data_IF_269377382304
#
_entry.id   IF_269377382304
#
_cell.length_a   1.000
_cell.length_b   1.000
_cell.length_c   1.000
_cell.angle_alpha   90.00
_cell.angle_beta   90.00
_cell.angle_gamma   90.00
#
_symmetry.space_group_name_H-M   'P 1'
#
loop_
_entity.id
_entity.type
_entity.pdbx_description
1 polymer ?
#
# COMPACT_ATOMS: atom_id res chain seq x y z
N UNK A 1 24.21 -7.30 22.30
CA UNK A 1 23.60 -6.96 21.14
C UNK A 1 23.76 -7.96 19.68
N UNK A 2 22.53 -8.53 19.13
CA UNK A 2 23.32 -9.19 17.75
C UNK A 2 23.53 -7.98 16.79
N UNK A 3 24.33 -7.90 16.39
CA UNK A 3 25.21 -7.31 15.28
C UNK A 3 24.14 -7.58 14.18
N UNK A 4 23.49 -6.88 13.44
CA UNK A 4 22.62 -6.81 11.96
C UNK A 4 23.32 -7.27 10.93
N UNK A 5 23.76 -7.79 9.91
CA UNK A 5 24.61 -7.53 9.01
C UNK A 5 24.19 -6.83 7.86
N UNK A 6 24.94 -6.10 7.02
CA UNK A 6 24.75 -4.53 6.21
C UNK A 6 23.85 -5.63 5.21
N UNK A 7 22.55 -4.63 4.97
CA UNK A 7 21.70 -5.23 3.91
C UNK A 7 20.88 -6.62 4.62
N UNK A 8 21.16 -6.81 5.59
CA UNK A 8 19.88 -7.42 6.66
C UNK A 8 18.59 -7.24 6.90
N UNK A 9 17.17 -7.40 6.79
CA UNK A 9 15.99 -7.56 6.94
C UNK A 9 15.95 -6.80 8.57
N UNK A 10 15.26 -5.61 8.70
CA UNK A 10 14.76 -4.90 10.10
C UNK A 10 13.17 -5.23 9.93
N UNK A 11 12.92 -5.83 10.73
CA UNK A 11 13.46 -6.92 12.05
C UNK A 11 14.14 -8.24 10.82
N UNK A 12 15.02 -8.85 11.30
CA UNK A 12 15.90 -9.97 10.94
C UNK A 12 14.45 -11.12 10.80
N UNK A 13 14.88 -11.81 9.38
CA UNK A 13 14.13 -12.94 8.76
C UNK A 13 12.71 -12.39 8.68
N UNK A 14 12.34 -11.05 7.79
CA UNK A 14 10.83 -11.00 7.98
C UNK A 14 10.89 -10.61 6.76
N UNK A 15 10.58 -11.38 5.88
CA UNK A 15 10.35 -11.50 4.20
C UNK A 15 9.52 -10.37 3.30
N UNK A 16 8.92 -9.86 3.97
CA UNK A 16 8.15 -8.28 4.06
C UNK A 16 8.49 -7.35 4.24
N UNK A 17 9.91 -6.99 5.15
CA UNK A 17 10.44 -6.00 5.94
C UNK A 17 10.52 -4.93 4.19
N UNK A 18 10.21 -3.64 5.30
CA UNK A 18 11.08 -2.92 4.47
C UNK A 18 12.47 -1.80 5.16
N UNK A 19 12.61 -2.39 5.97
CA UNK A 19 13.60 -1.66 6.44
C UNK A 19 15.02 -2.57 6.23
N UNK A 20 16.25 -2.07 6.33
CA UNK A 20 17.44 -2.88 6.60
C UNK A 20 18.61 -2.63 7.06
N UNK A 21 19.64 -3.43 7.75
CA UNK A 21 20.50 -2.80 8.47
C UNK A 21 21.57 -2.23 7.49
N UNK A 22 21.79 -0.82 7.73
CA UNK A 22 22.89 -0.24 7.79
C UNK A 22 24.45 -0.52 8.58
N UNK A 23 24.85 -1.18 9.25
CA UNK A 23 25.23 -1.27 10.81
C UNK A 23 26.35 -0.14 11.08
N UNK A 24 26.93 0.82 10.01
CA UNK A 24 28.19 2.03 9.86
C UNK A 24 27.94 2.65 9.32
N UNK A 25 28.37 3.79 10.31
CA UNK A 25 28.31 5.41 9.01
C UNK A 25 28.96 5.43 7.97
N UNK A 26 30.34 4.37 7.75
CA UNK A 26 30.64 4.20 5.99
C UNK A 26 29.68 3.52 5.44
N UNK A 27 28.67 2.85 5.86
CA UNK A 27 27.64 2.03 5.04
C UNK A 27 26.84 3.20 4.39
N UNK A 28 26.18 3.78 5.46
CA UNK A 28 25.17 5.11 5.34
C UNK A 28 25.74 6.02 3.89
N UNK A 29 26.83 6.07 4.26
CA UNK A 29 27.86 7.61 3.21
C UNK A 29 27.61 6.24 1.91
N UNK A 30 28.27 5.00 1.97
CA UNK A 30 28.13 4.13 0.69
C UNK A 30 26.93 3.89 0.18
N UNK A 31 25.75 3.72 0.55
CA UNK A 31 24.36 3.96 -0.02
C UNK A 31 24.12 5.21 -0.64
N UNK A 32 24.43 5.85 -0.25
CA UNK A 32 23.87 7.41 -0.53
C UNK A 32 24.81 7.58 -1.73
N UNK A 33 26.06 7.01 -1.93
CA UNK A 33 27.12 7.53 -3.06
C UNK A 33 26.92 6.65 -4.01
N UNK A 34 26.10 5.46 -3.52
CA UNK A 34 26.04 4.54 -4.10
C UNK A 34 27.04 3.37 -4.96
N UNK A 35 27.69 3.01 -3.81
CA UNK A 35 28.28 1.99 -3.93
C UNK A 35 28.18 0.76 -4.08
N UNK A 36 29.03 -0.06 -4.76
CA UNK A 36 28.63 -1.09 -5.15
C UNK A 36 28.78 -2.49 -3.91
N UNK A 37 29.59 -1.93 -2.87
CA UNK A 37 30.16 -2.66 -1.91
C UNK A 37 28.69 -2.79 -0.86
N UNK A 38 28.04 -1.47 -0.78
CA UNK A 38 26.76 -1.22 -0.44
C UNK A 38 25.53 -2.56 -0.95
N UNK A 39 24.78 -1.50 -2.30
CA UNK A 39 24.23 -1.76 -2.69
C UNK A 39 23.95 -2.87 -3.03
N UNK A 40 25.07 -3.97 -3.30
CA UNK A 40 24.93 -5.38 -4.26
C UNK A 40 24.59 -6.31 -2.61
N UNK A 41 24.64 -5.50 -1.59
CA UNK A 41 24.30 -6.19 -0.29
C UNK A 41 22.32 -6.24 -0.43
N UNK A 42 21.98 -5.02 -0.71
CA UNK A 42 20.45 -4.98 -0.44
C UNK A 42 19.57 -5.12 -0.66
N UNK A 43 18.60 -6.62 -0.08
CA UNK A 43 17.89 -7.17 -0.65
C UNK A 43 16.64 -6.28 -0.48
N UNK A 44 16.29 -5.75 0.23
CA UNK A 44 15.24 -4.55 0.47
C UNK A 44 15.09 -3.23 0.64
N UNK A 45 14.37 -2.21 0.70
CA UNK A 45 14.54 -1.19 1.55
C UNK A 45 13.73 0.14 1.32
N UNK A 46 13.34 1.39 2.00
CA UNK A 46 12.20 1.77 2.06
C UNK A 46 12.47 3.47 1.19
N UNK A 47 11.84 3.87 0.32
CA UNK A 47 10.38 3.13 -0.17
C UNK A 47 10.93 1.99 -1.12
N UNK A 48 10.52 0.84 -0.77
CA UNK A 48 10.92 -0.41 -1.70
C UNK A 48 11.90 -0.04 -2.53
N UNK A 49 13.23 -0.20 -1.94
CA UNK A 49 14.27 -0.35 -2.31
C UNK A 49 15.11 -1.16 -3.24
N UNK A 50 15.11 -1.95 -4.26
CA UNK A 50 16.53 -2.86 -4.56
C UNK A 50 17.21 -1.62 -5.38
N UNK A 51 18.10 -1.77 -5.33
CA UNK A 51 19.34 -1.77 -6.29
C UNK A 51 19.49 -3.15 -7.64
N UNK A 52 18.68 -2.52 -8.88
CA UNK A 52 18.92 -3.62 -9.62
C UNK A 52 19.56 -5.20 -9.98
N UNK A 53 18.68 -5.76 -10.97
CA UNK A 53 19.15 -7.27 -11.34
C UNK A 53 20.71 -6.41 -12.09
N UNK A 54 21.34 -7.58 -12.01
CA UNK A 54 22.65 -7.39 -12.77
C UNK A 54 22.59 -6.42 -13.98
N UNK A 55 23.03 -5.56 -14.38
CA UNK A 55 22.81 -5.60 -16.29
C UNK A 55 22.03 -4.43 -16.84
N UNK A 56 21.60 -3.69 -16.02
CA UNK A 56 21.34 -1.97 -16.14
C UNK A 56 22.02 -0.90 -16.11
N UNK A 57 22.83 -0.47 -16.81
CA UNK A 57 23.33 1.17 -16.82
C UNK A 57 23.06 1.92 -15.77
N UNK A 58 23.32 2.33 -14.73
CA UNK A 58 22.81 3.66 -13.84
C UNK A 58 23.30 4.74 -14.21
N UNK A 59 22.41 5.52 -14.60
CA UNK A 59 22.87 7.38 -14.37
C UNK A 59 22.72 7.46 -13.06
N UNK A 60 23.27 8.32 -12.65
CA UNK A 60 23.72 8.32 -11.20
C UNK A 60 23.16 9.53 -10.82
N UNK A 61 22.33 10.10 -11.66
CA UNK A 61 21.66 11.21 -11.55
C UNK A 61 19.99 11.65 -11.49
N UNK A 62 19.38 10.72 -11.47
CA UNK A 62 17.76 10.59 -11.03
C UNK A 62 17.38 9.72 -10.62
N UNK A 63 16.79 10.39 -9.11
CA UNK A 63 15.79 9.80 -8.35
C UNK A 63 15.01 9.38 -8.29
N UNK A 64 14.39 8.92 -9.60
CA UNK A 64 13.25 8.23 -10.10
C UNK A 64 13.64 7.02 -10.45
N UNK A 65 15.08 6.56 -10.29
CA UNK A 65 16.06 5.19 -10.58
C UNK A 65 15.65 3.96 -9.06
N UNK A 66 15.39 4.94 -8.36
CA UNK A 66 15.67 4.04 -6.85
C UNK A 66 14.37 3.59 -6.74
N UNK A 67 13.09 3.56 -7.20
CA UNK A 67 12.49 2.62 -6.73
C UNK A 67 11.77 0.88 -7.32
N UNK A 68 11.66 0.42 -6.18
CA UNK A 68 11.66 -1.47 -6.95
C UNK A 68 10.66 -2.15 -6.54
N UNK A 69 10.32 -2.54 -7.50
CA UNK A 69 8.78 -3.68 -6.87
C UNK A 69 9.48 -5.09 -6.42
N UNK A 70 8.68 -5.34 -5.20
CA UNK A 70 8.79 -6.74 -4.41
C UNK A 70 9.11 -8.02 -5.23
N UNK A 71 10.35 -8.52 -4.86
CA UNK A 71 10.41 -9.58 -6.00
C UNK A 71 9.17 -10.76 -6.39
N UNK A 72 8.10 -11.50 -4.98
CA UNK A 72 7.04 -11.86 -5.20
C UNK A 72 5.96 -10.96 -6.27
N UNK A 73 6.12 -10.09 -5.85
CA UNK A 73 5.03 -9.07 -6.75
C UNK A 73 5.33 -9.47 -8.27
N UNK A 74 6.69 -9.18 -8.63
CA UNK A 74 7.45 -9.60 -9.82
C UNK A 74 7.45 -11.11 -10.33
N UNK A 75 7.63 -12.13 -9.71
CA UNK A 75 7.29 -13.47 -9.88
C UNK A 75 6.03 -13.22 -10.37
N UNK A 76 5.10 -12.84 -9.65
CA UNK A 76 3.47 -13.21 -9.78
C UNK A 76 3.09 -12.22 -11.16
N UNK A 77 4.09 -10.97 -11.35
CA UNK A 77 3.67 -10.76 -12.82
C UNK A 77 4.03 -11.24 -13.75
N UNK A 78 5.46 -11.78 -13.62
CA UNK A 78 5.83 -12.41 -15.02
C UNK A 78 5.03 -13.56 -15.09
N UNK A 79 4.55 -14.76 -14.36
CA UNK A 79 3.54 -15.69 -14.18
C UNK A 79 2.23 -15.43 -15.23
N UNK A 80 1.54 -13.86 -15.04
CA UNK A 80 0.57 -13.23 -15.55
C UNK A 80 0.79 -13.27 -17.16
N UNK A 81 2.38 -12.65 -17.48
CA UNK A 81 2.43 -12.85 -18.55
C UNK A 81 2.60 -13.85 -19.14
N UNK A 82 3.32 -14.83 -18.35
CA UNK A 82 3.71 -16.26 -19.22
C UNK A 82 1.78 -16.71 -19.67
N UNK A 83 1.19 -16.50 -18.96
CA UNK A 83 -0.40 -16.84 -19.26
C UNK A 83 -0.85 -16.08 -20.26
N UNK A 84 -1.13 -14.72 -20.05
CA UNK A 84 -1.90 -13.82 -20.96
C UNK A 84 -0.87 -12.73 -21.66
N UNK A 85 0.02 -12.48 -21.55
CA UNK A 85 0.80 -11.84 -22.61
C UNK A 85 1.97 -12.06 -23.81
N UNK A 86 2.61 -11.24 -23.88
CA UNK A 86 3.62 -11.82 -24.92
C UNK A 86 5.11 -11.65 -24.31
N UNK A 87 6.08 -12.00 -24.63
CA UNK A 87 7.60 -11.90 -23.97
C UNK A 87 7.97 -10.29 -24.05
N UNK A 88 7.39 -9.41 -24.91
CA UNK A 88 8.28 -7.88 -25.11
C UNK A 88 6.62 -7.70 -24.12
N UNK A 89 5.69 -7.45 -23.51
CA UNK A 89 5.35 -6.64 -22.51
C UNK A 89 5.67 -7.41 -21.38
N UNK A 90 5.13 -6.49 -19.86
CA UNK A 90 5.58 -6.64 -18.84
C UNK A 90 3.89 -6.37 -17.72
N UNK A 91 3.36 -6.58 -16.55
CA UNK A 91 2.70 -6.40 -15.62
C UNK A 91 2.63 -5.84 -15.16
N UNK A 92 1.50 -4.92 -14.52
CA UNK A 92 1.82 -4.28 -13.51
C UNK A 92 0.31 -4.25 -12.42
N UNK A 93 0.62 -5.07 -11.17
CA UNK A 93 -0.72 -5.48 -10.49
C UNK A 93 -1.03 -4.88 -9.34
N UNK A 94 -2.48 -4.30 -9.10
CA UNK A 94 -3.36 -3.72 -8.82
C UNK A 94 -4.63 -4.36 -7.70
N UNK A 95 -4.92 -3.43 -6.65
CA UNK A 95 -6.04 -4.73 -5.90
C UNK A 95 -7.64 -4.51 -6.27
N UNK A 96 -7.79 -3.61 -7.25
CA UNK A 96 -9.04 -3.82 -7.83
C UNK A 96 -8.68 -3.11 -9.47
N UNK A 97 -10.09 -2.98 -10.18
CA UNK A 97 -9.88 -2.89 -11.73
C UNK A 97 -10.26 -1.39 -11.60
N UNK A 98 -10.47 -0.97 -10.31
CA UNK A 98 -10.70 0.81 -10.51
C UNK A 98 -8.84 1.21 -10.53
N UNK A 99 -8.36 0.83 -9.60
CA UNK A 99 -6.87 1.17 -9.55
C UNK A 99 -6.04 0.82 -10.69
N UNK A 100 -6.29 -0.71 -11.33
CA UNK A 100 -5.60 -0.59 -12.71
C UNK A 100 -6.09 0.49 -13.64
N UNK A 101 -6.96 0.82 -14.27
CA UNK A 101 -7.87 1.78 -14.71
C UNK A 101 -6.79 3.27 -15.00
N UNK A 102 -6.72 3.42 -13.65
CA UNK A 102 -5.97 4.71 -13.13
C UNK A 102 -4.69 4.48 -13.88
N UNK A 103 -4.18 3.83 -13.61
CA UNK A 103 -2.84 3.25 -13.85
C UNK A 103 -2.68 3.68 -16.34
N UNK A 104 -3.73 2.77 -16.14
CA UNK A 104 -4.00 2.53 -17.40
C UNK A 104 -3.88 3.77 -18.18
N UNK A 105 -4.95 4.66 -17.65
CA UNK A 105 -4.97 6.07 -18.25
C UNK A 105 -3.70 7.01 -17.81
N UNK A 106 -3.72 6.85 -16.87
CA UNK A 106 -1.96 7.44 -16.72
C UNK A 106 -0.83 7.22 -17.77
N UNK A 107 -1.20 5.85 -18.12
CA UNK A 107 0.13 5.02 -19.11
C UNK A 107 -0.30 5.95 -20.55
N UNK A 108 -1.70 5.73 -20.92
CA UNK A 108 -2.47 6.12 -22.38
C UNK A 108 -2.20 7.51 -21.87
N UNK A 109 -1.92 8.78 -21.01
CA UNK A 109 -1.84 9.81 -21.44
C UNK A 109 -0.25 10.26 -21.49
N UNK A 110 0.48 9.51 -20.97
CA UNK A 110 1.80 9.63 -20.44
C UNK A 110 2.73 9.06 -21.94
N UNK A 111 2.12 8.00 -22.39
CA UNK A 111 2.88 7.55 -23.11
C UNK A 111 2.69 7.38 -24.46
N UNK A 112 3.50 7.57 -25.40
CA UNK A 112 3.35 7.38 -26.60
C UNK A 112 2.65 6.48 -27.95
N UNK A 113 1.78 6.24 -28.51
CA UNK A 113 0.76 6.04 -29.28
C UNK A 113 1.07 3.90 -29.60
N UNK A 114 2.00 3.14 -29.13
CA UNK A 114 1.85 1.97 -28.88
C UNK A 114 1.14 1.20 -28.25
N UNK A 115 -0.14 1.22 -27.88
CA UNK A 115 -1.02 0.80 -26.78
C UNK A 115 -2.30 -0.52 -27.68
N UNK A 116 -1.82 -1.64 -27.36
CA UNK A 116 -2.50 -2.94 -27.81
C UNK A 116 -3.67 -3.80 -27.42
N UNK A 117 -2.91 -3.62 -26.15
CA UNK A 117 -4.02 -4.70 -25.11
C UNK A 117 -4.28 -4.43 -23.78
N UNK A 118 -5.37 -4.28 -23.13
CA UNK A 118 -5.70 -4.57 -21.91
C UNK A 118 -6.31 -5.49 -22.01
N UNK A 119 -5.88 -6.80 -20.83
CA UNK A 119 -6.48 -7.93 -20.49
C UNK A 119 -6.38 -7.29 -18.35
N UNK A 120 -7.80 -7.00 -18.14
CA UNK A 120 -8.02 -6.79 -16.87
C UNK A 120 -8.16 -8.86 -16.61
N UNK A 121 -7.46 -9.12 -16.61
CA UNK A 121 -7.57 -10.54 -15.48
C UNK A 121 -8.29 -10.38 -14.37
N UNK A 122 -9.76 -10.31 -13.86
CA UNK A 122 -10.18 -10.29 -12.21
C UNK A 122 -10.15 -11.58 -12.05
N UNK A 123 -9.26 -11.57 -10.41
CA UNK A 123 -9.37 -13.16 -10.02
C UNK A 123 -9.36 -12.66 -8.25
N UNK A 124 -10.16 -13.19 -8.07
CA UNK A 124 -11.05 -13.12 -6.37
C UNK A 124 -10.15 -13.85 -5.67
N UNK A 125 -9.24 -13.44 -4.63
CA UNK A 125 -9.93 -11.94 -4.47
C UNK A 125 -9.05 -10.79 -5.28
N UNK A 126 -9.87 -10.03 -6.02
CA UNK A 126 -9.66 -9.56 -6.43
C UNK A 126 -8.00 -8.80 -7.35
N UNK A 127 -7.16 -9.68 -7.69
CA UNK A 127 -6.11 -8.83 -8.28
C UNK A 127 -6.21 -8.52 -10.02
N UNK A 128 -6.31 -7.11 -10.48
CA UNK A 128 -6.13 -6.99 -11.70
C UNK A 128 -4.97 -6.31 -12.11
N UNK A 129 -4.65 -6.97 -13.25
CA UNK A 129 -3.39 -7.18 -13.97
C UNK A 129 -3.36 -5.29 -15.34
N UNK A 130 -2.46 -4.81 -15.13
CA UNK A 130 -2.34 -4.04 -16.41
C UNK A 130 -1.12 -4.34 -17.65
N UNK A 131 -1.24 -4.84 -18.60
CA UNK A 131 -0.11 -5.29 -19.54
C UNK A 131 0.16 -4.49 -20.13
N UNK A 132 1.28 -4.05 -20.85
CA UNK A 132 1.88 -2.83 -21.48
C UNK A 132 3.19 -3.21 -22.41
N UNK A 133 3.72 -2.78 -23.11
CA UNK A 133 5.06 -3.21 -23.61
C UNK A 133 6.36 -2.35 -22.87
N UNK A 134 7.29 -3.29 -22.32
CA UNK A 134 8.01 -3.05 -21.31
C UNK A 134 8.52 -1.72 -21.41
N UNK A 135 8.78 -0.96 -22.68
CA UNK A 135 9.42 0.32 -22.76
C UNK A 135 8.71 1.37 -22.44
N UNK A 136 7.11 1.08 -22.29
CA UNK A 136 6.59 1.92 -20.80
C UNK A 136 6.44 1.66 -19.74
N UNK A 137 7.49 0.78 -19.04
CA UNK A 137 7.54 0.32 -17.42
C UNK A 137 8.23 1.49 -16.80
N UNK A 138 8.90 2.15 -17.28
CA UNK A 138 9.06 3.67 -16.34
C UNK A 138 7.87 4.70 -16.35
N UNK A 139 7.05 5.01 -17.42
CA UNK A 139 5.63 5.45 -16.87
C UNK A 139 4.88 4.83 -15.94
N UNK A 140 4.79 3.72 -16.65
CA UNK A 140 4.06 2.79 -15.42
C UNK A 140 4.14 2.73 -13.64
N UNK A 141 5.92 2.38 -13.61
CA UNK A 141 6.40 2.77 -12.46
C UNK A 141 6.41 4.14 -11.21
N UNK A 142 6.43 5.08 -12.36
CA UNK A 142 6.08 6.42 -11.98
C UNK A 142 4.56 6.89 -10.87
N UNK A 143 3.73 5.80 -12.04
CA UNK A 143 2.44 5.66 -11.62
C UNK A 143 2.32 5.16 -10.47
N UNK A 144 3.04 4.03 -10.01
CA UNK A 144 2.81 2.85 -8.75
C UNK A 144 3.27 3.99 -7.85
N UNK A 145 4.88 4.20 -7.40
CA UNK A 145 5.42 4.94 -6.87
C UNK A 145 4.67 5.95 -6.24
N UNK A 146 4.27 6.63 -6.78
CA UNK A 146 3.47 8.31 -6.13
C UNK A 146 2.28 7.96 -6.05
N UNK A 147 1.19 6.93 -6.45
CA UNK A 147 0.20 6.96 -6.48
C UNK A 147 0.21 5.71 -5.19
N UNK A 148 0.81 4.70 -4.31
CA UNK A 148 0.65 4.00 -4.07
C UNK A 148 -0.38 2.66 -4.29
N UNK A 149 -0.89 3.05 -5.37
CA UNK A 149 -2.19 2.25 -5.87
C UNK A 149 -1.85 0.63 -5.87
N UNK A 150 -0.61 0.32 -6.26
CA UNK A 150 -0.43 -1.52 -6.39
C UNK A 150 -0.09 -1.81 -5.13
N UNK A 151 0.25 -3.12 -5.62
CA UNK A 151 -0.31 -4.60 -4.52
C UNK A 151 0.61 -4.45 -3.55
N UNK A 152 0.03 -5.19 -2.30
CA UNK A 152 1.53 -5.66 -1.57
C UNK A 152 2.36 -6.79 -1.68
N UNK A 153 3.38 -7.35 -1.26
CA UNK A 153 3.66 -8.57 -1.20
C UNK A 153 3.40 -9.37 -0.81
N UNK A 154 2.46 -9.02 0.25
CA UNK A 154 1.53 -10.16 1.59
C UNK A 154 0.34 -10.21 0.48
N UNK A 155 -0.17 -9.40 -0.42
CA UNK A 155 -1.12 -9.71 -1.25
C UNK A 155 -0.86 -10.72 -2.04
N UNK A 156 0.76 -10.19 -2.95
CA UNK A 156 1.28 -10.96 -4.17
C UNK A 156 1.25 -12.43 -3.33
N UNK A 157 2.07 -12.89 -2.53
CA UNK A 157 2.58 -13.91 -1.82
C UNK A 157 0.77 -15.13 -1.07
N UNK A 158 0.05 -14.06 -0.79
CA UNK A 158 -1.48 -14.80 -0.89
C UNK A 158 -2.18 -14.96 -2.44
N UNK A 159 -2.44 -14.33 -3.45
CA UNK A 159 -2.71 -14.56 -4.40
C UNK A 159 -1.76 -15.68 -5.72
N UNK A 160 -0.31 -15.27 -5.55
CA UNK A 160 0.60 -15.58 -6.45
C UNK A 160 -0.29 -17.59 -6.51
N UNK A 161 0.15 -18.35 -5.55
CA UNK A 161 -0.30 -19.47 -5.65
C UNK A 161 -1.06 -19.80 -6.14
N UNK A 162 -2.55 -19.45 -5.60
CA UNK A 162 -3.96 -19.31 -6.38
C UNK A 162 -4.02 -19.29 -7.80
N UNK A 163 -3.47 -18.39 -8.61
CA UNK A 163 -2.75 -18.10 -9.36
C UNK A 163 -2.38 -19.65 -10.21
N UNK A 164 -1.41 -19.87 -9.53
CA UNK A 164 -0.59 -21.12 -10.33
C UNK A 164 -1.61 -22.12 -10.72
N UNK A 165 -2.27 -22.82 -9.06
CA UNK A 165 -3.33 -23.32 -9.02
C UNK A 165 -4.75 -23.25 -9.67
N UNK A 166 -4.65 -22.13 -10.74
CA UNK A 166 -5.92 -21.58 -11.63
C UNK A 166 -7.21 -21.59 -10.46
N UNK A 167 -6.69 -21.55 -8.81
CA UNK A 167 -8.12 -21.58 -8.30
C UNK A 167 -8.72 -19.74 -8.22
N UNK A 168 -7.96 -19.24 -8.90
CA UNK A 168 -8.60 -17.72 -9.41
C UNK A 168 -9.43 -17.54 -10.52
N UNK A 169 -10.40 -17.74 -9.90
CA UNK A 169 -12.08 -17.60 -11.25
C UNK A 169 -12.65 -16.48 -11.60
N UNK A 170 -12.60 -15.85 -12.63
CA UNK A 170 -12.95 -14.77 -13.32
C UNK A 170 -14.28 -14.55 -12.09
N UNK A 171 -14.86 -13.12 -11.58
CA UNK A 171 -15.76 -13.08 -11.00
C UNK A 171 -17.08 -13.24 -11.83
N UNK A 172 -17.55 -14.29 -11.56
CA UNK A 172 -19.10 -14.71 -11.76
C UNK A 172 -19.81 -14.45 -10.50
N UNK A 173 -20.74 -13.74 -10.58
CA UNK A 173 -21.78 -13.32 -9.50
C UNK A 173 -21.61 -14.55 -8.91
N UNK A 174 -21.22 -14.46 -7.44
CA UNK A 174 -21.76 -15.66 -6.21
C UNK A 174 -23.48 -15.24 -6.20
N UNK A 175 -23.76 -16.41 -6.84
CA UNK A 175 -25.48 -16.53 -6.09
C UNK A 175 -25.21 -16.62 -4.96
N UNK A 176 -26.48 -15.66 -3.84
CA UNK A 176 -26.64 -16.11 -2.64
C UNK A 176 -26.61 -17.18 -2.33
N UNK A 177 -26.09 -17.53 -1.65
CA UNK A 177 -25.93 -18.78 -0.41
C UNK A 177 -27.11 -18.29 0.37
N UNK A 178 -28.03 -19.37 -0.10
CA UNK A 178 -29.28 -19.45 1.16
C UNK A 178 -29.14 -19.54 2.19
N UNK A 179 -29.34 -18.62 3.47
CA UNK A 179 -28.86 -18.86 4.66
C UNK A 179 -29.90 -19.79 5.03
N UNK A 180 -28.34 -21.29 5.33
CA UNK A 180 -29.20 -22.56 5.81
C UNK A 180 -29.83 -21.88 7.22
N UNK A 181 -30.66 -22.46 7.79
CA UNK A 181 -31.56 -21.71 8.59
C UNK A 181 -30.62 -22.31 10.07
N UNK A 182 -29.72 -21.74 10.73
CA UNK A 182 -29.48 -22.41 12.22
C UNK A 182 -30.33 -22.52 13.20
N UNK A 183 -30.03 -24.02 13.51
CA UNK A 183 -30.75 -24.57 14.67
C UNK A 183 -30.65 -24.24 15.97
N UNK A 184 -31.58 -24.49 16.72
CA UNK A 184 -31.80 -24.20 18.18
C UNK A 184 -30.34 -24.30 19.31
N UNK A 185 -30.17 -23.39 19.91
CA UNK A 185 -28.99 -23.06 20.53
C UNK A 185 -28.83 -24.02 21.85
N UNK A 186 -29.63 -24.88 21.92
CA UNK A 186 -29.06 -26.03 23.12
C UNK A 186 -28.28 -26.83 23.58
N UNK A 187 -27.86 -27.08 22.11
CA UNK A 187 -26.48 -28.22 22.13
C UNK A 187 -25.66 -27.87 21.74
N UNK A 188 -25.01 -26.61 22.12
CA UNK A 188 -23.58 -25.87 21.97
C UNK A 188 -22.81 -25.72 23.01
N UNK A 189 -23.29 -26.61 23.88
CA UNK A 189 -22.03 -26.83 25.23
C UNK A 189 -20.81 -28.43 25.44
N UNK A 190 -20.05 -28.22 25.13
CA UNK A 190 -19.31 -29.20 25.09
C UNK A 190 -18.30 -29.77 24.11
N UNK A 191 -16.54 -29.85 24.75
CA UNK A 191 -15.43 -30.44 23.95
C UNK A 191 -15.65 -30.16 22.60
N UNK A 192 -14.13 -28.98 21.79
CA UNK A 192 -12.67 -29.63 22.72
C UNK A 192 -12.34 -31.35 22.27
N UNK A 193 -11.59 -31.55 21.70
CA UNK A 193 -11.14 -32.67 20.85
C UNK A 193 -11.95 -33.58 20.01
N UNK A 194 -11.63 -34.29 19.58
CA UNK A 194 -11.20 -35.31 18.39
C UNK A 194 -12.02 -35.12 17.27
N UNK A 195 -12.13 -34.75 16.07
CA UNK A 195 -12.17 -36.18 15.38
C UNK A 195 -11.04 -36.43 14.28
N UNK A 196 -10.08 -37.08 14.26
CA UNK A 196 -9.32 -37.91 13.27
C UNK A 196 -10.52 -39.03 12.93
N UNK A 197 -10.59 -39.84 11.92
CA UNK A 197 -11.34 -40.26 10.88
C UNK A 197 -11.43 -41.34 11.52
N UNK A 198 -12.37 -42.18 11.91
CA UNK A 198 -12.92 -43.53 12.21
C UNK A 198 -13.54 -44.16 10.46
N UNK A 199 -13.56 -44.89 10.18
CA UNK A 199 -12.85 -46.46 10.04
C UNK A 199 -13.63 -47.35 9.00
N UNK A 200 -12.92 -48.17 7.90
CA UNK A 200 -13.43 -49.05 7.36
C UNK A 200 -12.29 -50.31 7.23
N UNK A 201 -13.05 -51.30 7.75
CA UNK A 201 -11.83 -52.29 8.16
C UNK A 201 -12.37 -53.33 6.40
N UNK A 202 -10.48 -53.15 5.86
CA UNK A 202 -10.51 -55.06 5.61
C UNK A 202 -9.27 -55.56 5.82
N UNK A 203 -9.31 -56.46 5.98
CA UNK A 203 -8.34 -57.88 6.15
C UNK A 203 -6.94 -58.00 5.40
N UNK A 204 -6.06 -58.31 6.06
CA UNK A 204 -4.98 -59.44 5.40
C UNK A 204 -3.92 -59.02 4.87
N UNK A 205 -2.59 -59.66 6.06
CA UNK A 205 -1.49 -59.62 4.73
C UNK A 205 -0.31 -58.90 3.97
N UNK A 206 0.63 -59.04 4.67
CA UNK A 206 2.04 -59.01 3.86
C UNK A 206 2.65 -58.12 3.19
N UNK A 207 4.25 -57.92 3.79
CA UNK A 207 4.98 -57.37 2.53
C UNK A 207 5.49 -56.16 2.89
N UNK A 208 6.56 -56.47 2.83
CA UNK A 208 7.88 -55.18 3.23
C UNK A 208 8.23 -53.76 2.31
N UNK A 209 8.79 -52.97 3.42
CA UNK A 209 9.58 -52.06 2.75
C UNK A 209 9.50 -51.48 1.23
N UNK A 210 9.02 -49.82 1.12
CA UNK A 210 9.51 -48.96 0.20
C UNK A 210 9.38 -47.61 0.60
N UNK A 211 10.49 -46.82 0.89
CA UNK A 211 10.77 -45.42 0.96
C UNK A 211 10.81 -44.75 -0.15
N UNK A 212 9.63 -44.16 -0.05
CA UNK A 212 9.45 -42.70 -0.67
C UNK A 212 9.55 -41.47 0.06
N UNK A 213 10.74 -41.12 -0.08
CA UNK A 213 10.85 -39.52 0.75
C UNK A 213 10.15 -38.13 -0.41
N UNK A 214 9.79 -37.11 0.69
CA UNK A 214 9.71 -36.13 -0.41
C UNK A 214 7.76 -35.60 -0.54
N UNK A 215 7.74 -34.70 1.15
CA UNK A 215 7.08 -33.42 0.82
C UNK A 215 7.15 -32.58 1.68
N UNK A 216 6.87 -33.47 3.09
CA UNK A 216 7.05 -32.56 4.36
C UNK A 216 7.18 -31.33 4.90
N UNK A 217 8.25 -30.68 4.10
CA UNK A 217 8.95 -29.58 4.56
C UNK A 217 8.13 -28.69 4.27
N UNK A 218 7.57 -27.87 3.26
CA UNK A 218 6.79 -27.18 2.64
C UNK A 218 5.34 -26.98 3.35
N UNK A 219 4.78 -28.22 3.42
CA UNK A 219 3.81 -27.72 4.61
C UNK A 219 3.79 -28.15 6.36
N UNK A 220 4.94 -28.25 6.62
CA UNK A 220 5.49 -27.46 8.09
C UNK A 220 5.82 -26.13 8.25
N UNK A 221 6.76 -25.52 7.21
CA UNK A 221 7.10 -24.34 7.03
C UNK A 221 5.68 -23.33 7.01
N UNK A 222 4.70 -24.11 6.24
CA UNK A 222 3.72 -23.10 6.19
C UNK A 222 2.85 -23.54 7.31
N UNK A 223 2.82 -24.47 8.09
CA UNK A 223 1.88 -24.88 9.13
C UNK A 223 2.58 -23.69 10.48
N UNK A 224 4.25 -23.46 10.42
CA UNK A 224 4.98 -22.71 11.05
C UNK A 224 4.82 -21.37 10.96
N UNK A 225 4.76 -21.14 10.04
CA UNK A 225 4.54 -19.27 9.24
C UNK A 225 3.45 -19.01 9.95
N UNK A 226 2.12 -19.74 9.74
CA UNK A 226 0.64 -19.43 9.65
C UNK A 226 0.54 -19.43 11.15
N UNK A 227 1.36 -20.31 11.85
CA UNK A 227 1.11 -19.81 13.36
C UNK A 227 1.49 -18.87 14.19
N UNK A 228 3.23 -18.86 13.81
CA UNK A 228 3.58 -17.29 14.17
C UNK A 228 2.98 -16.64 13.46
N UNK A 229 2.25 -16.41 12.24
CA UNK A 229 1.43 -15.14 12.08
C UNK A 229 0.05 -15.17 13.06
N UNK A 230 -0.81 -15.92 13.05
CA UNK A 230 -1.90 -16.24 13.85
C UNK A 230 -1.75 -15.62 15.59
N UNK A 231 -0.55 -16.02 15.65
CA UNK A 231 -0.19 -15.65 17.43
C UNK A 231 0.32 -15.00 17.93
N UNK A 232 1.42 -14.52 16.86
CA UNK A 232 2.19 -13.53 17.03
C UNK A 232 2.61 -12.16 15.94
N UNK A 233 2.08 -12.61 14.81
CA UNK A 233 1.96 -11.94 14.48
C UNK A 233 0.34 -10.73 14.22
N UNK A 234 0.45 -9.73 12.75
CA UNK A 234 -0.94 -9.03 13.60
C UNK A 234 -1.81 -9.70 12.63
N UNK A 235 -1.74 -11.04 12.57
CA UNK A 235 -3.21 -11.56 11.90
C UNK A 235 -4.23 -11.63 11.98
N UNK A 236 -5.32 -10.67 12.14
CA UNK A 236 -6.39 -10.62 12.11
C UNK A 236 -7.73 -11.45 11.61
N UNK A 237 -8.33 -11.84 12.13
CA UNK A 237 -8.94 -13.08 11.50
C UNK A 237 -9.98 -12.23 10.78
N UNK A 238 -10.42 -12.50 9.54
CA UNK A 238 -10.96 -11.67 8.16
C UNK A 238 -12.76 -11.23 8.41
N UNK A 239 -12.77 -12.09 9.63
CA UNK A 239 -14.09 -11.90 10.24
C UNK A 239 -14.21 -10.44 11.25
N UNK A 240 -13.23 -9.64 11.74
CA UNK A 240 -13.04 -8.69 12.08
C UNK A 240 -12.53 -7.48 11.65
N UNK A 241 -12.67 -7.59 10.49
CA UNK A 241 -11.66 -6.81 9.29
C UNK A 241 -12.88 -5.43 9.09
N UNK A 242 -13.84 -5.31 9.64
CA UNK A 242 -14.87 -4.24 9.38
C UNK A 242 -15.04 -4.03 10.65
N UNK A 243 -14.64 -4.27 12.05
CA UNK A 243 -14.86 -4.04 13.67
C UNK A 243 -13.68 -3.26 13.78
N UNK A 244 -11.93 -3.77 12.96
CA UNK A 244 -11.19 -3.35 13.46
C UNK A 244 -11.11 -1.95 12.38
N UNK A 245 -11.60 -1.89 11.10
CA UNK A 245 -11.32 -0.71 10.54
C UNK A 245 -12.48 0.48 10.86
N UNK A 246 -13.56 0.48 11.80
CA UNK A 246 -14.29 1.01 12.36
C UNK A 246 -13.94 1.79 13.61
N UNK A 247 -13.10 0.94 14.64
CA UNK A 247 -12.05 1.09 15.60
C UNK A 247 -10.99 1.88 15.47
N UNK A 248 -10.48 1.75 14.33
CA UNK A 248 -9.25 2.75 13.99
C UNK A 248 -9.87 4.14 13.39
N UNK A 249 -11.30 4.20 12.69
CA UNK A 249 -12.12 5.58 12.37
C UNK A 249 -12.44 6.04 13.82
N UNK A 250 -13.08 5.59 14.60
CA UNK A 250 -13.18 6.21 15.66
C UNK A 250 -12.76 6.79 16.60
N UNK A 251 -11.02 6.18 16.57
CA UNK A 251 -9.75 6.33 17.39
C UNK A 251 -9.25 7.43 16.66
N UNK A 252 -9.31 7.79 15.57
CA UNK A 252 -8.59 9.07 14.51
C UNK A 252 -9.87 9.95 14.80
N UNK A 253 -11.24 10.03 15.04
CA UNK A 253 -12.14 10.68 14.93
C UNK A 253 -12.06 10.96 16.48
N UNK A 254 -11.47 10.64 17.34
CA UNK A 254 -10.98 10.66 19.10
C UNK A 254 -12.83 10.61 19.44
N UNK A 255 -13.58 9.55 18.96
CA UNK A 255 -14.74 9.37 19.85
C UNK A 255 -14.45 7.99 19.93
N UNK A 256 -13.64 6.97 20.28
CA UNK A 256 -13.21 5.91 21.21
C UNK A 256 -12.24 6.52 22.42
N UNK A 257 -12.74 6.12 23.64
CA UNK A 257 -12.26 6.23 24.56
C UNK A 257 -11.90 4.53 25.27
N UNK A 258 -10.83 4.34 25.10
CA UNK A 258 -10.74 3.03 26.05
C UNK A 258 -10.26 1.48 25.16
N UNK A 259 -10.44 0.44 25.59
CA UNK A 259 -9.65 -0.83 24.96
C UNK A 259 -11.16 -1.32 24.31
N UNK A 260 -10.88 -1.53 22.30
CA UNK A 260 -12.21 -2.73 22.23
C UNK A 260 -12.02 -3.79 22.39
N UNK A 261 -13.05 -4.45 22.52
CA UNK A 261 -13.21 -5.94 22.37
C UNK A 261 -14.00 -6.11 20.75
N UNK A 262 -13.30 -6.69 20.19
CA UNK A 262 -13.41 -6.79 18.21
C UNK A 262 -14.70 -7.85 17.90
N UNK A 263 -14.97 -8.67 19.00
CA UNK A 263 -15.94 -9.96 19.34
C UNK A 263 -17.53 -9.31 19.66
N UNK A 264 -17.26 -8.04 20.18
CA UNK A 264 -18.32 -7.07 20.39
C UNK A 264 -19.01 -6.58 19.02
N UNK A 265 -20.45 -6.32 18.58
CA UNK A 265 -21.02 -5.60 17.42
C UNK A 265 -20.88 -4.64 18.04
N UNK A 266 -20.15 -3.71 16.96
CA UNK A 266 -19.66 -1.88 17.38
C UNK A 266 -21.39 -1.39 17.90
N UNK A 267 -21.71 -0.20 18.80
CA UNK A 267 -23.09 0.09 18.84
C UNK A 267 -23.26 0.95 17.87
N UNK A 268 -24.06 1.45 17.16
CA UNK A 268 -24.84 2.38 15.84
C UNK A 268 -24.62 3.82 16.36
N UNK A 269 -24.76 3.70 17.79
CA UNK A 269 -24.87 4.47 17.92
C UNK A 269 -23.63 6.14 17.62
N UNK A 270 -23.80 7.17 16.90
CA UNK A 270 -23.18 8.41 16.77
C UNK A 270 -22.38 9.20 17.70
N UNK A 271 -21.51 8.59 18.08
CA UNK A 271 -21.26 9.01 19.44
C UNK A 271 -20.82 10.96 19.23
N UNK A 272 -21.13 11.90 19.86
CA UNK A 272 -21.09 13.54 19.63
C UNK A 272 -20.50 14.22 20.26
N UNK A 273 -19.60 13.63 21.28
CA UNK A 273 -18.45 13.79 21.63
C UNK A 273 -17.38 13.10 21.68
N UNK A 274 -15.90 13.70 21.08
CA UNK A 274 -15.05 13.25 21.41
C UNK A 274 -14.48 14.09 22.30
N UNK A 275 -13.42 13.22 22.90
CA UNK A 275 -12.44 13.25 23.45
C UNK A 275 -11.13 14.43 23.66
N UNK A 276 -11.35 14.84 22.42
CA UNK A 276 -10.13 15.87 21.74
C UNK A 276 -10.68 16.90 21.48
N UNK A 277 -11.77 17.54 22.06
CA UNK A 277 -12.67 18.60 21.80
C UNK A 277 -12.85 19.46 20.70
N UNK A 278 -13.02 18.62 19.50
CA UNK A 278 -12.48 19.32 17.98
C UNK A 278 -14.63 19.11 17.79
N UNK A 279 -15.44 20.09 17.68
CA UNK A 279 -16.55 19.81 17.36
C UNK A 279 -16.64 19.85 15.68
N UNK A 280 -17.45 18.24 15.22
CA UNK A 280 -17.77 17.67 14.03
C UNK A 280 -17.16 17.04 13.12
N UNK A 281 -16.23 16.19 14.01
CA UNK A 281 -15.64 15.27 12.85
C UNK A 281 -16.06 13.93 13.61
N UNK A 282 -16.85 13.13 12.88
CA UNK A 282 -16.95 11.79 13.17
C UNK A 282 -16.09 10.73 12.50
N UNK A 283 -16.75 9.36 12.99
CA UNK A 283 -15.89 8.21 12.22
C UNK A 283 -16.44 8.01 10.81
N UNK A 284 -17.12 8.86 10.17
CA UNK A 284 -17.68 8.76 8.75
C UNK A 284 -16.80 9.77 7.64
N UNK A 285 -16.11 10.90 8.89
CA UNK A 285 -15.04 11.96 8.34
C UNK A 285 -13.57 11.32 8.13
N UNK A 286 -13.34 9.55 8.25
CA UNK A 286 -12.00 9.23 8.23
C UNK A 286 -12.06 8.25 7.65
N UNK A 287 -11.24 8.17 6.20
CA UNK A 287 -10.69 7.72 5.32
C UNK A 287 -9.73 6.46 5.39
N UNK A 288 -9.91 5.47 5.33
CA UNK A 288 -8.30 4.30 5.31
C UNK A 288 -7.62 4.15 3.87
N UNK A 289 -6.45 4.34 3.68
CA UNK A 289 -5.79 4.19 2.70
C UNK A 289 -4.54 3.26 3.02
N UNK A 290 -4.25 2.36 2.17
CA UNK A 290 -2.76 1.55 2.21
C UNK A 290 -1.56 2.16 2.89
N UNK A 291 -1.41 3.11 2.32
CA UNK A 291 -0.08 3.79 2.98
C UNK A 291 -0.54 5.48 3.23
N UNK A 292 0.52 6.41 3.22
CA UNK A 292 0.63 8.03 3.55
C UNK A 292 0.47 8.28 1.86
N UNK A 293 1.47 7.64 1.07
CA UNK A 293 1.03 8.48 -0.60
C UNK A 293 -0.09 8.19 -1.14
N UNK A 294 -0.84 6.82 -1.07
CA UNK A 294 -1.84 6.54 -0.82
C UNK A 294 -3.12 7.54 -0.63
N UNK A 295 -2.77 7.66 0.68
CA UNK A 295 -4.07 8.71 1.00
C UNK A 295 -3.85 10.55 0.66
N UNK A 296 -2.89 10.92 0.45
CA UNK A 296 -1.73 12.26 -0.42
C UNK A 296 -2.73 12.14 -1.52
N UNK A 297 -2.20 11.56 -2.31
CA UNK A 297 -2.91 10.57 -4.07
C UNK A 297 -3.97 10.92 -4.15
N UNK A 298 -5.10 10.32 -3.04
CA UNK A 298 -6.26 10.39 -3.13
C UNK A 298 -7.22 11.56 -2.64
N UNK A 299 -6.93 12.07 -2.04
CA UNK A 299 -6.81 13.56 -1.28
C UNK A 299 -6.94 14.50 -2.75
N UNK A 300 -6.01 14.55 -3.05
CA UNK A 300 -5.21 15.59 -4.20
C UNK A 300 -6.80 15.15 -5.13
N UNK A 301 -6.99 14.12 -5.37
CA UNK A 301 -7.93 13.58 -6.57
C UNK A 301 -9.04 13.92 -5.98
N UNK A 302 -9.84 13.74 -5.01
CA UNK A 302 -10.99 13.58 -4.80
C UNK A 302 -11.10 15.48 -4.09
N UNK A 303 -9.63 16.44 -4.18
CA UNK A 303 -9.78 17.71 -4.42
C UNK A 303 -10.37 18.11 -6.17
N UNK A 304 -9.46 17.62 -6.48
CA UNK A 304 -9.54 17.73 -8.52
C UNK A 304 -11.19 17.36 -8.81
N UNK A 305 -12.19 17.05 -8.25
CA UNK A 305 -12.62 16.48 -8.53
C UNK A 305 -14.11 17.20 -7.71
N UNK A 306 -13.79 17.91 -6.94
CA UNK A 306 -15.02 18.43 -6.10
C UNK A 306 -14.74 19.85 -6.32
N UNK A 307 -12.94 20.47 -6.23
CA UNK A 307 -13.04 21.90 -6.59
C UNK A 307 -12.37 22.67 -7.76
N UNK A 308 -12.67 21.58 -9.11
CA UNK A 308 -12.05 22.04 -10.26
C UNK A 308 -11.08 21.87 -10.61
N UNK A 309 -10.20 21.79 -11.78
CA UNK A 309 -9.09 21.67 -12.99
C UNK A 309 -8.38 23.08 -11.95
N UNK A 310 -7.76 23.25 -10.81
CA UNK A 310 -7.06 24.35 -10.24
C UNK A 310 -5.58 23.75 -9.94
N UNK A 311 -4.39 24.91 -10.23
CA UNK A 311 -3.10 24.14 -9.26
C UNK A 311 -3.58 24.02 -8.17
N UNK A 312 -2.42 23.24 -7.52
CA UNK A 312 -2.36 22.85 -5.74
C UNK A 312 -0.92 23.70 -5.84
N UNK A 313 -0.70 24.06 -4.23
CA UNK A 313 0.48 24.68 -3.61
C UNK A 313 0.98 23.61 -2.96
N UNK A 314 2.67 23.29 -3.17
CA UNK A 314 3.48 22.70 -2.54
C UNK A 314 4.16 23.37 -1.68
N UNK A 315 3.77 23.30 -0.08
CA UNK A 315 4.23 24.61 1.02
C UNK A 315 5.43 24.11 1.71
N UNK A 316 6.32 24.54 2.08
CA UNK A 316 7.93 23.86 2.29
C UNK A 316 8.50 22.68 1.68
N UNK A 317 8.79 21.69 1.96
CA UNK A 317 9.81 20.62 1.94
C UNK A 317 9.09 18.89 1.96
N UNK A 318 7.60 18.73 1.60
CA UNK A 318 7.02 17.88 2.23
C UNK A 318 7.46 16.59 1.00
N UNK A 319 7.84 15.27 1.39
CA UNK A 319 7.84 14.24 1.26
C UNK A 319 8.29 14.55 -0.83
N UNK A 320 9.28 13.84 -1.33
CA UNK A 320 9.13 14.27 -2.95
C UNK A 320 8.31 13.60 -4.02
N UNK A 321 7.66 12.69 -3.50
CA UNK A 321 6.62 12.38 -4.04
C UNK A 321 5.26 12.73 -3.86
N UNK A 322 4.69 13.68 -3.07
CA UNK A 322 3.96 14.46 -2.86
C UNK A 322 4.24 15.42 -4.10
N UNK A 323 4.79 16.28 -3.78
CA UNK A 323 4.83 17.66 -5.06
C UNK A 323 5.02 16.49 -6.44
N UNK A 324 5.67 15.72 -6.55
CA UNK A 324 5.46 14.38 -8.16
C UNK A 324 3.91 14.63 -8.45
N UNK A 325 3.09 14.03 -7.10
CA UNK A 325 1.99 13.91 -6.82
C UNK A 325 0.80 15.06 -7.81
N UNK A 326 1.32 16.75 -6.91
CA UNK A 326 0.94 17.91 -7.61
C UNK A 326 1.16 17.93 -8.98
N UNK A 327 2.18 17.83 -9.16
CA UNK A 327 3.08 18.31 -10.76
C UNK A 327 2.44 17.18 -11.69
N UNK A 328 2.04 15.73 -11.56
CA UNK A 328 1.73 14.88 -12.67
C UNK A 328 0.92 14.58 -12.76
N UNK A 329 -0.54 15.10 -12.02
CA UNK A 329 -1.67 14.60 -11.99
C UNK A 329 -2.21 15.96 -11.95
N UNK A 330 -2.93 16.28 -12.72
CA UNK A 330 -3.89 17.37 -12.60
C UNK A 330 -2.83 19.04 -13.07
N UNK A 331 -3.70 20.16 -13.50
CA UNK A 331 -3.35 21.11 -13.77
C UNK A 331 -1.63 21.85 -13.76
N UNK A 332 -1.41 21.02 -12.60
CA UNK A 332 0.09 21.15 -11.76
C UNK A 332 0.32 22.00 -10.13
N UNK A 333 1.42 22.52 -9.84
CA UNK A 333 1.76 22.74 -8.79
C UNK A 333 2.41 24.11 -8.38
N UNK A 334 2.29 25.32 -7.93
CA UNK A 334 3.51 26.03 -7.26
C UNK A 334 3.97 25.15 -6.06
N UNK A 335 5.39 25.78 -6.43
CA UNK A 335 6.47 25.34 -5.19
C UNK A 335 6.66 26.42 -4.15
N UNK A 336 6.62 26.33 -2.75
CA UNK A 336 7.40 26.84 -2.53
C UNK A 336 8.28 26.39 -1.11
N UNK A 337 9.55 25.75 -2.59
CA UNK A 337 10.37 24.89 -1.06
C UNK A 337 10.99 25.52 -0.07
N UNK A 338 10.90 26.51 0.88
CA UNK A 338 11.40 27.35 2.05
C UNK A 338 10.63 27.08 2.70
N UNK A 339 9.27 27.13 2.35
CA UNK A 339 7.82 26.92 3.30
C UNK A 339 8.33 28.38 4.17
N UNK A 340 8.61 29.53 3.99
CA UNK A 340 9.01 30.33 5.04
C UNK A 340 8.52 31.59 4.61
N UNK A 341 7.97 32.66 5.72
CA UNK A 341 7.51 33.51 6.24
C UNK A 341 7.36 34.56 4.79
N UNK A 342 8.20 34.72 4.25
CA UNK A 342 8.51 35.43 2.59
C UNK A 342 7.65 34.77 1.45
N UNK A 343 7.85 33.14 1.31
CA UNK A 343 6.96 32.45 0.80
C UNK A 343 5.40 32.74 1.12
N UNK A 344 5.02 32.55 1.98
CA UNK A 344 3.54 33.34 2.51
C UNK A 344 2.97 35.15 2.08
N UNK A 345 4.17 35.62 1.94
CA UNK A 345 3.81 36.58 1.20
C UNK A 345 4.16 37.02 0.07
N UNK A 346 4.45 36.60 -0.69
CA UNK A 346 4.46 36.23 -1.97
C UNK A 346 2.99 35.70 -2.63
N UNK A 347 2.93 34.42 -2.14
CA UNK A 347 1.03 33.68 -2.14
C UNK A 347 0.08 34.72 -1.55
N UNK A 348 0.15 35.54 -0.66
CA UNK A 348 -0.67 36.72 -0.64
C UNK A 348 -0.52 37.40 -1.39
N UNK A 349 0.46 37.96 -2.05
CA UNK A 349 0.40 38.93 -3.21
C UNK A 349 -0.32 37.97 -4.48
N UNK A 350 -0.15 36.87 -4.67
CA UNK A 350 -0.39 36.51 -6.37
C UNK A 350 -2.50 35.99 -6.13
N UNK A 351 -2.76 35.79 -4.31
CA UNK A 351 -4.08 35.67 -4.52
C UNK A 351 -4.75 37.13 -4.32
N UNK A 352 -3.99 38.34 -3.82
CA UNK A 352 -4.17 39.23 -4.30
C UNK A 352 -4.57 39.89 -5.38
N UNK A 353 -4.08 39.54 -6.44
CA UNK A 353 -3.89 39.65 -7.88
C UNK A 353 -4.42 38.93 -8.63
N UNK A 354 -5.29 37.96 -8.26
CA UNK A 354 -6.48 37.20 -8.71
C UNK A 354 -6.00 35.78 -9.00
N UNK A 355 -5.08 35.82 -8.93
CA UNK A 355 -4.58 33.72 -9.13
C UNK A 355 -5.47 33.03 -7.57
N UNK A 356 -5.80 31.55 -8.39
CA UNK A 356 -6.85 31.00 -7.85
C UNK A 356 -6.09 28.85 -7.29
N UNK A 357 -6.15 29.09 -6.66
CA UNK A 357 -5.93 27.44 -6.41
C UNK A 357 -6.65 26.57 -5.55
N UNK A 358 -6.52 25.36 -6.08
CA UNK A 358 -7.10 24.41 -5.34
C UNK A 358 -6.79 24.25 -4.05
N UNK A 359 -5.64 23.63 -3.61
CA UNK A 359 -5.58 23.54 -2.30
C UNK A 359 -3.61 23.53 -2.02
N UNK A 360 -3.30 24.12 -0.95
CA UNK A 360 -1.77 24.19 -0.73
C UNK A 360 -1.95 22.86 0.81
N UNK A 361 -0.84 21.84 0.42
CA UNK A 361 -0.41 21.05 0.98
C UNK A 361 0.93 20.94 1.49
N UNK A 362 1.10 20.64 2.62
CA UNK A 362 2.46 21.14 3.80
C UNK A 362 2.29 20.26 4.66
N UNK A 363 3.87 19.74 5.06
CA UNK A 363 3.68 18.76 6.33
C UNK A 363 4.04 19.65 7.68
N UNK A 364 3.71 19.19 8.79
CA UNK A 364 3.64 19.68 10.05
C UNK A 364 4.29 18.45 11.31
N UNK A 365 5.14 18.78 11.69
CA UNK A 365 6.66 19.51 11.32
C UNK A 365 7.12 18.78 10.24
N UNK A 366 7.68 20.02 9.35
CA UNK A 366 8.07 18.98 8.31
C UNK A 366 9.48 17.96 8.32
N UNK A 367 9.74 16.75 7.62
CA UNK A 367 11.19 16.62 7.66
C UNK A 367 11.84 16.74 6.47
N UNK A 368 13.38 16.35 6.61
CA UNK A 368 13.93 16.60 8.39
C UNK A 368 13.77 17.63 9.51
N UNK A 369 13.63 19.06 8.51
CA UNK A 369 14.38 20.16 9.28
C UNK A 369 13.46 20.46 9.94
N UNK A 370 12.37 20.19 10.55
CA UNK A 370 11.17 20.14 11.49
C UNK A 370 10.66 21.96 11.55
N UNK A 371 10.84 22.04 10.34
CA UNK A 371 10.25 23.72 10.12
C UNK A 371 8.78 23.20 10.32
N UNK A 372 8.23 24.51 10.80
CA UNK A 372 6.63 24.68 11.05
C UNK A 372 5.87 25.68 10.30
N UNK A 373 5.32 25.57 9.38
CA UNK A 373 4.71 26.71 8.72
C UNK A 373 3.47 27.12 9.74
N UNK A 374 3.31 28.61 9.51
CA UNK A 374 1.93 29.58 10.26
C UNK A 374 0.73 28.75 9.82
N UNK A 375 0.40 27.79 10.35
CA UNK A 375 -0.80 27.20 9.82
C UNK A 375 -2.13 28.15 10.41
N UNK A 376 -1.89 29.03 11.07
CA UNK A 376 -3.03 29.91 11.19
C UNK A 376 -2.71 30.69 10.52
N UNK A 377 -2.15 31.08 9.63
CA UNK A 377 -2.27 32.62 8.54
C UNK A 377 -2.17 31.71 7.23
N UNK A 378 -1.93 30.04 6.87
CA UNK A 378 -2.19 29.82 6.36
C UNK A 378 -4.06 29.57 6.00
N UNK A 379 -4.43 29.05 7.28
CA UNK A 379 -5.68 29.03 6.76
C UNK A 379 -6.63 30.09 6.85
N UNK A 380 -6.02 31.46 7.34
CA UNK A 380 -6.72 32.92 6.83
C UNK A 380 -6.90 32.96 5.60
N UNK A 381 -5.84 32.98 5.14
CA UNK A 381 -5.61 32.89 3.75
C UNK A 381 -6.52 31.74 2.39
N UNK A 382 -6.36 30.45 3.46
CA UNK A 382 -7.49 29.35 2.62
C UNK A 382 -9.07 30.10 2.70
N UNK A 383 -8.97 30.67 3.84
CA UNK A 383 -10.78 31.00 4.05
C UNK A 383 -10.67 32.37 3.06
N UNK A 384 -9.92 33.19 2.93
CA UNK A 384 -10.36 34.20 2.01
C UNK A 384 -10.56 34.01 0.93
N UNK A 385 -9.74 33.32 0.18
CA UNK A 385 -9.60 32.76 -0.77
C UNK A 385 -10.20 31.15 -1.42
N UNK A 386 -10.50 30.90 -0.64
CA UNK A 386 -11.55 30.03 -0.95
C UNK A 386 -10.43 28.31 -1.56
N UNK A 387 -9.62 27.73 -1.03
CA UNK A 387 -8.92 26.76 -1.10
C UNK A 387 -8.80 25.86 0.06
N UNK A 388 -8.36 24.87 -0.56
CA UNK A 388 -8.30 23.13 0.93
C UNK A 388 -6.88 23.47 1.64
N UNK A 389 -7.03 23.52 2.43
CA UNK A 389 -5.49 23.21 3.51
C UNK A 389 -5.43 21.10 3.65
N UNK A 390 -4.32 20.80 2.97
CA UNK A 390 -3.74 19.45 3.93
C UNK A 390 -2.94 19.48 4.34
N UNK A 391 -2.67 19.17 5.36
CA UNK A 391 -1.42 18.60 6.49
C UNK A 391 -0.93 17.16 6.49
N UNK A 392 0.16 17.05 5.99
CA UNK A 392 0.97 15.89 6.51
C UNK A 392 1.45 15.55 7.71
N UNK A 393 0.86 15.01 8.59
CA UNK A 393 0.94 14.91 9.83
C UNK A 393 2.03 13.99 10.14
N UNK A 394 3.20 13.65 10.41
CA UNK A 394 4.68 12.80 10.15
C UNK A 394 4.12 12.11 11.34
N UNK A 395 4.23 12.89 12.38
CA UNK A 395 4.55 12.11 13.66
C UNK A 395 4.11 10.84 14.19
#
# INVERSE_FOLDING_TARGET
MSILELGESIPPLTPHAVSMSLPTWADNVGYEEGKKRVMDKLSTGYPRYCPGIPGQEKSLADPVTRFSIHKLIVAFADDIIGKYGTPDQKAMLFPSSKTAQRCHGFIKTNGEASFTRDLIAQVLPSISAVIFHKDLFPIAKQYWQHSGDGISSRRAEFCHPLFSDGKLVNSTPVQPIQNMKRGPKRYQRGSVDQTFLTGKKFTSEGVENSQLPLQNGTAETRESTQFLEERFGRNLDISFVDNARLAICRRIAGSLVGQVDLAVEPSPTRMTSNSRGVKGVSNDDVFLYPCGMNAIFNTHRMLLESGGQLKSISFGFPYVDALKILQKFGPGCLFYGNGSSEDLDDLEARLEAGERYLALFCEFPGNPMLICPDLKRIRRLADTYDFAVVVDDLV
#
